data_IF_783836943530
#
_entry.id   IF_783836943530
#
_cell.length_a   1.000
_cell.length_b   1.000
_cell.length_c   1.000
_cell.angle_alpha   90.00
_cell.angle_beta   90.00
_cell.angle_gamma   90.00
#
_symmetry.space_group_name_H-M   'P 1'
#
loop_
_entity.id
_entity.type
_entity.pdbx_description
1 polymer ?
#
# COMPACT_ATOMS: atom_id res chain seq x y z
N UNK A 1 -131.78 153.39 90.03
CA UNK A 1 -130.68 154.13 89.78
C UNK A 1 -129.70 153.48 89.09
N UNK A 2 -128.76 154.11 88.70
CA UNK A 2 -127.42 154.40 88.06
C UNK A 2 -125.95 154.31 89.20
N UNK A 3 -125.19 153.56 89.67
CA UNK A 3 -123.71 153.92 89.45
C UNK A 3 -122.96 152.79 88.83
N UNK A 4 -122.41 152.52 87.88
CA UNK A 4 -121.26 151.93 87.07
C UNK A 4 -119.76 152.05 87.90
N UNK A 5 -119.18 151.43 87.81
CA UNK A 5 -117.61 151.51 87.75
C UNK A 5 -117.02 150.72 87.09
N UNK A 6 -116.03 150.99 86.22
CA UNK A 6 -115.59 150.07 84.99
C UNK A 6 -114.33 149.07 85.27
N UNK A 7 -114.52 147.64 85.16
CA UNK A 7 -113.53 146.92 84.91
C UNK A 7 -113.00 146.25 83.62
N UNK A 8 -111.89 146.25 82.91
CA UNK A 8 -111.71 145.99 81.64
C UNK A 8 -111.59 144.46 81.08
N UNK A 9 -111.60 144.43 79.89
CA UNK A 9 -111.88 143.38 78.83
C UNK A 9 -110.28 142.86 78.97
N UNK A 10 -110.02 141.38 78.79
CA UNK A 10 -109.19 140.62 79.10
C UNK A 10 -108.74 139.72 77.91
N UNK A 11 -107.32 139.51 77.35
CA UNK A 11 -106.98 138.94 76.37
C UNK A 11 -107.50 137.73 75.93
N UNK A 12 -107.78 136.86 77.08
CA UNK A 12 -108.33 135.34 76.90
C UNK A 12 -109.56 135.56 76.05
N UNK A 13 -110.89 136.69 76.66
CA UNK A 13 -112.36 136.85 76.03
C UNK A 13 -111.93 136.88 74.54
N UNK A 14 -111.29 138.05 74.24
CA UNK A 14 -110.50 138.46 72.51
C UNK A 14 -110.14 137.59 72.17
N UNK A 15 -109.16 136.13 72.80
CA UNK A 15 -109.16 134.96 71.79
C UNK A 15 -110.36 133.81 71.73
N UNK A 16 -111.13 134.06 72.92
CA UNK A 16 -112.00 133.27 72.48
C UNK A 16 -113.31 133.63 71.81
N UNK A 17 -113.29 135.34 71.90
CA UNK A 17 -114.17 135.76 70.69
C UNK A 17 -113.59 135.22 68.99
N UNK A 18 -112.08 135.43 68.55
CA UNK A 18 -111.07 135.13 67.47
C UNK A 18 -111.66 133.98 67.20
N UNK A 19 -111.35 132.64 67.65
CA UNK A 19 -111.88 131.50 67.65
C UNK A 19 -112.77 130.91 67.48
N UNK A 20 -114.26 131.97 68.04
CA UNK A 20 -115.58 131.73 67.60
C UNK A 20 -116.14 132.29 66.48
N UNK A 21 -115.42 133.86 66.17
CA UNK A 21 -115.38 134.12 64.58
C UNK A 21 -114.75 133.19 63.31
N UNK A 22 -113.98 132.82 64.06
CA UNK A 22 -113.22 132.28 62.77
C UNK A 22 -113.52 130.55 62.72
N UNK A 23 -114.04 130.15 63.72
CA UNK A 23 -114.65 128.93 63.64
C UNK A 23 -116.31 128.86 62.71
N UNK A 24 -116.91 130.24 63.22
CA UNK A 24 -118.33 130.18 62.16
C UNK A 24 -117.39 131.04 60.87
N UNK A 25 -116.51 130.63 60.53
CA UNK A 25 -115.62 131.35 59.11
C UNK A 25 -116.14 133.03 58.69
N UNK A 26 -116.45 133.69 59.70
CA UNK A 26 -116.38 135.41 59.33
C UNK A 26 -115.31 135.87 59.86
N UNK A 27 -115.01 136.58 59.12
CA UNK A 27 -114.00 137.83 58.99
C UNK A 27 -113.45 138.28 59.79
N UNK A 28 -112.04 137.87 60.50
CA UNK A 28 -112.15 138.59 62.02
C UNK A 28 -111.49 140.05 62.21
N UNK A 29 -112.38 140.44 61.94
CA UNK A 29 -112.35 142.28 61.91
C UNK A 29 -112.67 143.26 63.35
N UNK A 30 -111.92 144.47 64.00
CA UNK A 30 -111.71 144.65 65.27
C UNK A 30 -113.42 144.58 65.56
N UNK A 31 -114.38 144.93 64.65
CA UNK A 31 -115.84 145.54 65.29
C UNK A 31 -116.55 144.12 65.30
N UNK A 32 -116.67 143.13 64.45
CA UNK A 32 -116.66 142.09 64.88
C UNK A 32 -116.52 141.32 66.35
N UNK A 33 -114.86 141.40 66.35
CA UNK A 33 -114.64 140.58 67.92
C UNK A 33 -115.42 141.69 68.84
N UNK A 34 -115.19 143.07 68.72
CA UNK A 34 -116.22 143.90 70.16
C UNK A 34 -117.87 143.21 69.43
N UNK A 35 -118.00 143.14 68.98
CA UNK A 35 -119.93 142.29 68.36
C UNK A 35 -120.02 141.40 69.47
N UNK A 36 -118.51 140.72 69.02
CA UNK A 36 -119.13 138.94 69.99
C UNK A 36 -118.80 139.36 71.27
N UNK A 37 -117.97 140.27 71.71
CA UNK A 37 -117.63 140.86 73.04
C UNK A 37 -118.24 141.49 74.22
N UNK A 38 -120.13 141.64 73.10
CA UNK A 38 -121.06 142.69 73.86
C UNK A 38 -120.99 144.11 73.84
N UNK A 39 -120.17 144.70 72.63
CA UNK A 39 -119.67 145.80 72.13
C UNK A 39 -119.23 146.46 73.35
N UNK A 40 -118.52 145.71 74.01
CA UNK A 40 -117.77 146.84 75.47
C UNK A 40 -116.46 146.62 74.80
N UNK A 41 -115.16 147.36 75.60
CA UNK A 41 -113.84 147.29 75.34
C UNK A 41 -113.84 148.34 74.09
N UNK A 42 -112.35 149.44 74.05
CA UNK A 42 -111.95 149.94 73.28
C UNK A 42 -111.48 149.63 71.93
N UNK A 43 -111.58 149.91 70.72
CA UNK A 43 -111.02 149.44 69.30
C UNK A 43 -109.85 149.20 69.50
N UNK A 44 -108.85 149.93 70.05
CA UNK A 44 -107.33 149.72 70.31
C UNK A 44 -106.65 149.05 71.33
N UNK A 45 -107.55 148.53 72.54
CA UNK A 45 -107.38 147.21 73.51
C UNK A 45 -107.65 145.87 72.75
N UNK A 46 -108.60 145.63 71.43
CA UNK A 46 -109.11 144.62 71.31
C UNK A 46 -107.90 144.19 69.90
N UNK A 47 -107.66 145.21 68.97
CA UNK A 47 -106.83 145.33 67.75
C UNK A 47 -105.11 145.07 68.61
N UNK A 48 -104.83 145.34 69.74
CA UNK A 48 -104.02 145.18 70.85
C UNK A 48 -103.71 143.38 70.48
N UNK A 49 -104.74 142.97 71.21
CA UNK A 49 -104.67 142.25 71.55
C UNK A 49 -104.85 140.91 70.48
N UNK A 50 -105.40 141.02 69.65
CA UNK A 50 -105.49 140.24 68.30
C UNK A 50 -104.05 140.38 67.52
N UNK A 51 -103.28 140.94 67.60
CA UNK A 51 -102.12 141.37 66.71
C UNK A 51 -100.79 140.49 67.64
N UNK A 52 -100.98 140.77 68.86
CA UNK A 52 -100.09 139.62 70.54
C UNK A 52 -100.30 138.46 69.66
N UNK A 53 -101.46 137.95 69.60
CA UNK A 53 -102.06 136.46 69.04
C UNK A 53 -101.44 136.00 67.85
N UNK A 54 -101.49 136.49 66.85
CA UNK A 54 -100.96 136.15 65.47
C UNK A 54 -99.68 136.17 65.45
N UNK A 55 -98.65 136.76 65.95
CA UNK A 55 -97.31 136.64 66.60
C UNK A 55 -97.01 135.48 67.06
N UNK A 56 -97.80 134.97 67.82
CA UNK A 56 -97.29 133.98 68.96
C UNK A 56 -97.39 132.42 68.15
N UNK A 57 -98.22 132.72 67.08
CA UNK A 57 -98.29 131.24 65.92
C UNK A 57 -97.35 131.16 64.95
N UNK A 58 -96.93 132.31 64.54
CA UNK A 58 -95.66 132.49 63.43
C UNK A 58 -94.53 131.41 64.03
N UNK A 59 -93.99 131.91 65.15
CA UNK A 59 -93.32 131.39 66.42
C UNK A 59 -92.95 130.23 66.36
N UNK A 60 -94.54 129.71 66.42
CA UNK A 60 -94.34 127.91 66.79
C UNK A 60 -94.31 127.44 65.18
N UNK A 61 -94.77 128.06 64.77
CA UNK A 61 -94.67 126.74 63.38
C UNK A 61 -92.93 126.91 62.76
N UNK A 62 -92.35 128.37 62.47
CA UNK A 62 -90.96 128.47 62.60
C UNK A 62 -90.36 127.52 63.62
N UNK A 63 -90.23 127.32 64.82
CA UNK A 63 -89.27 125.97 65.42
C UNK A 63 -89.98 124.68 65.19
N UNK A 64 -91.36 124.08 64.57
CA UNK A 64 -91.13 123.34 63.97
C UNK A 64 -90.72 122.96 62.81
N UNK A 65 -90.69 124.00 61.93
CA UNK A 65 -89.59 123.57 60.75
C UNK A 65 -88.38 123.76 60.86
N UNK A 66 -87.82 124.60 61.65
CA UNK A 66 -86.61 123.92 62.12
C UNK A 66 -86.15 122.93 62.91
N UNK A 67 -87.14 122.22 63.20
CA UNK A 67 -86.63 120.89 64.15
C UNK A 67 -86.83 119.93 63.10
N UNK A 68 -87.86 120.09 62.08
CA UNK A 68 -87.73 119.32 60.99
C UNK A 68 -86.68 119.26 59.62
N UNK A 69 -85.97 120.48 59.87
CA UNK A 69 -84.80 120.54 58.79
C UNK A 69 -82.96 120.16 60.08
N UNK A 70 -83.64 120.36 61.03
CA UNK A 70 -82.47 119.60 62.03
C UNK A 70 -82.28 118.22 61.98
N UNK A 71 -83.18 117.47 62.16
CA UNK A 71 -83.60 115.92 61.77
C UNK A 71 -83.18 115.68 60.71
N UNK A 72 -83.81 116.22 59.39
CA UNK A 72 -83.41 116.24 57.87
C UNK A 72 -81.97 116.23 57.92
N UNK A 73 -81.48 117.04 58.56
CA UNK A 73 -79.75 117.61 58.30
C UNK A 73 -79.11 116.20 58.93
N UNK A 74 -79.08 115.59 60.22
CA UNK A 74 -78.73 115.05 60.82
C UNK A 74 -79.09 113.57 60.16
N UNK A 75 -80.10 112.73 59.68
CA UNK A 75 -80.59 112.02 58.83
C UNK A 75 -79.74 111.93 57.81
N UNK A 76 -79.57 112.90 57.20
CA UNK A 76 -79.32 113.36 55.74
C UNK A 76 -77.35 112.72 55.96
N UNK A 77 -76.97 113.52 57.15
CA UNK A 77 -75.12 113.42 57.35
C UNK A 77 -74.81 111.57 57.74
N UNK A 78 -76.59 110.91 58.70
CA UNK A 78 -76.16 109.28 58.67
C UNK A 78 -76.14 108.84 57.66
N UNK A 79 -77.01 109.22 56.55
CA UNK A 79 -77.57 108.34 55.38
C UNK A 79 -75.95 108.63 54.63
N UNK A 80 -75.48 109.97 54.66
CA UNK A 80 -74.33 110.10 53.66
C UNK A 80 -73.00 108.87 54.37
N UNK A 81 -72.76 109.35 55.81
CA UNK A 81 -71.98 108.30 56.51
C UNK A 81 -71.90 106.96 56.23
N UNK A 82 -73.45 106.31 56.19
CA UNK A 82 -73.85 105.13 55.77
C UNK A 82 -73.69 104.76 54.25
N UNK A 83 -73.44 105.52 53.59
CA UNK A 83 -73.08 105.34 51.89
C UNK A 83 -71.66 105.47 51.93
N UNK A 84 -71.03 106.58 52.23
CA UNK A 84 -69.39 106.54 52.27
C UNK A 84 -69.25 104.97 53.13
N UNK A 85 -69.47 104.38 54.52
CA UNK A 85 -69.24 103.10 54.67
C UNK A 85 -69.53 101.60 53.84
N UNK A 86 -70.64 102.48 52.99
CA UNK A 86 -71.07 100.99 52.08
C UNK A 86 -69.92 100.99 50.89
N UNK A 87 -69.76 102.50 50.35
CA UNK A 87 -68.69 102.48 49.49
C UNK A 87 -67.26 101.63 49.55
N UNK A 88 -66.86 102.26 50.93
CA UNK A 88 -65.49 101.57 51.75
C UNK A 88 -65.54 100.01 51.49
N UNK A 89 -66.57 99.32 51.93
CA UNK A 89 -67.14 98.11 51.88
C UNK A 89 -66.86 97.77 50.40
N UNK A 90 -67.45 98.14 49.82
CA UNK A 90 -67.30 97.95 48.20
C UNK A 90 -66.21 97.58 47.71
N UNK A 91 -65.78 98.96 47.88
CA UNK A 91 -63.69 98.99 47.52
C UNK A 91 -62.95 98.15 48.19
N UNK A 92 -62.74 98.21 49.57
CA UNK A 92 -62.45 96.87 50.22
C UNK A 92 -62.55 95.44 49.46
N UNK A 93 -63.78 95.19 49.09
CA UNK A 93 -64.35 93.78 48.98
C UNK A 93 -64.06 93.49 47.23
N UNK A 94 -63.93 94.64 46.52
CA UNK A 94 -63.12 94.66 45.16
C UNK A 94 -61.77 94.40 44.69
N UNK A 95 -61.43 95.08 46.10
CA UNK A 95 -59.82 95.19 46.25
C UNK A 95 -59.39 93.98 46.44
N UNK A 96 -60.36 93.15 47.76
CA UNK A 96 -59.98 91.64 47.95
C UNK A 96 -60.09 90.85 46.86
N UNK A 97 -61.26 91.00 46.20
CA UNK A 97 -61.77 90.35 44.43
C UNK A 97 -61.10 90.11 43.35
N UNK A 98 -59.91 91.51 43.57
CA UNK A 98 -59.15 91.69 42.71
C UNK A 98 -58.03 91.07 42.65
N UNK A 99 -57.35 91.04 43.95
CA UNK A 99 -56.28 90.05 44.74
C UNK A 99 -56.18 88.83 44.51
N UNK A 100 -57.14 88.20 45.01
CA UNK A 100 -57.50 86.79 44.92
C UNK A 100 -57.90 86.16 43.28
N UNK A 101 -58.59 87.53 42.38
CA UNK A 101 -58.54 87.02 40.80
C UNK A 101 -56.96 86.66 40.36
N UNK A 102 -56.06 87.76 40.82
CA UNK A 102 -54.92 87.81 40.09
C UNK A 102 -53.90 86.40 40.69
N UNK A 103 -54.58 86.34 42.01
CA UNK A 103 -53.69 84.92 42.75
C UNK A 103 -54.18 84.12 42.39
N UNK A 104 -55.51 84.16 41.63
CA UNK A 104 -56.32 82.44 41.27
C UNK A 104 -55.28 82.63 39.22
N UNK A 105 -55.36 83.61 38.50
CA UNK A 105 -54.50 83.77 37.63
C UNK A 105 -52.93 83.56 37.76
N UNK A 106 -52.26 83.75 38.44
CA UNK A 106 -51.08 83.38 38.83
C UNK A 106 -50.38 82.22 38.51
N UNK A 107 -51.89 81.67 39.93
CA UNK A 107 -51.69 79.74 40.10
C UNK A 107 -51.73 79.31 39.03
N UNK A 108 -52.77 79.62 38.09
CA UNK A 108 -53.18 78.94 36.86
C UNK A 108 -52.14 78.79 36.03
N UNK A 109 -51.68 80.30 35.62
CA UNK A 109 -50.23 80.34 34.73
C UNK A 109 -49.06 79.95 34.91
N UNK A 110 -48.37 79.13 36.22
CA UNK A 110 -47.77 78.23 36.76
C UNK A 110 -48.24 77.07 36.87
N UNK A 111 -49.25 76.49 37.36
CA UNK A 111 -50.05 75.32 36.86
C UNK A 111 -49.86 74.74 34.97
N UNK A 112 -49.96 76.00 34.37
CA UNK A 112 -50.14 75.62 32.70
C UNK A 112 -48.28 75.31 32.31
N UNK A 113 -47.44 76.19 32.78
CA UNK A 113 -46.16 76.35 32.47
C UNK A 113 -45.60 75.06 32.99
N UNK A 114 -46.14 74.25 34.74
CA UNK A 114 -45.53 72.78 34.91
C UNK A 114 -46.45 71.99 33.75
N UNK A 115 -47.28 72.08 33.88
CA UNK A 115 -47.51 70.91 32.91
C UNK A 115 -47.34 70.96 31.52
N UNK A 116 -46.95 72.01 30.84
CA UNK A 116 -46.37 72.16 29.45
C UNK A 116 -44.77 71.56 29.43
N UNK A 117 -44.25 71.87 30.61
CA UNK A 117 -42.98 71.28 31.15
C UNK A 117 -42.53 69.97 31.33
N UNK A 118 -43.76 69.50 31.52
CA UNK A 118 -43.63 68.09 31.74
C UNK A 118 -44.18 67.59 30.80
N UNK A 119 -45.64 67.76 29.86
CA UNK A 119 -45.66 67.40 28.63
C UNK A 119 -44.31 67.49 27.72
N UNK A 120 -43.73 68.52 27.59
CA UNK A 120 -42.51 68.66 26.65
C UNK A 120 -41.86 67.33 27.02
N UNK A 121 -40.81 67.43 28.74
CA UNK A 121 -40.16 66.39 29.02
C UNK A 121 -40.69 64.70 28.87
N UNK A 122 -41.63 64.81 28.86
CA UNK A 122 -42.49 63.21 28.55
C UNK A 122 -42.14 62.83 27.21
N UNK A 123 -42.53 64.14 26.37
CA UNK A 123 -42.37 63.83 24.65
C UNK A 123 -40.72 63.81 24.12
N UNK A 124 -39.93 64.46 25.26
CA UNK A 124 -38.68 63.68 24.96
C UNK A 124 -37.93 62.63 25.33
N UNK A 125 -38.87 62.12 26.67
CA UNK A 125 -38.49 60.61 26.97
C UNK A 125 -38.74 59.57 26.18
N UNK A 126 -40.30 59.45 25.49
CA UNK A 126 -40.36 58.91 24.32
C UNK A 126 -40.04 58.82 23.45
N UNK A 127 -39.44 59.91 23.09
CA UNK A 127 -38.48 59.76 22.00
C UNK A 127 -37.23 59.33 21.74
N UNK A 128 -36.34 59.35 23.16
CA UNK A 128 -35.60 58.52 23.52
C UNK A 128 -35.51 56.96 23.38
N UNK A 129 -36.99 56.78 23.99
CA UNK A 129 -37.31 55.55 24.31
C UNK A 129 -37.14 54.72 22.99
N UNK A 130 -38.08 55.47 22.33
CA UNK A 130 -38.28 54.70 20.73
C UNK A 130 -36.96 54.84 19.73
N UNK A 131 -36.24 56.03 19.92
CA UNK A 131 -34.58 55.63 19.13
C UNK A 131 -34.14 54.16 20.29
N UNK A 132 -33.69 54.47 21.48
CA UNK A 132 -33.28 53.51 21.80
C UNK A 132 -33.58 51.89 21.68
N UNK A 133 -35.07 51.83 21.54
CA UNK A 133 -35.87 51.06 20.93
C UNK A 133 -35.42 49.96 19.47
N UNK A 134 -35.00 50.99 18.49
CA UNK A 134 -34.89 51.02 16.98
C UNK A 134 -33.34 50.66 17.46
N UNK A 135 -32.12 51.43 17.92
CA UNK A 135 -31.02 50.82 17.98
C UNK A 135 -31.11 49.22 18.57
N UNK A 136 -31.88 49.33 19.55
CA UNK A 136 -31.94 47.86 20.16
C UNK A 136 -32.42 46.38 19.22
N UNK A 137 -33.30 46.83 18.37
CA UNK A 137 -33.74 46.32 16.90
C UNK A 137 -32.82 45.93 15.86
N UNK A 138 -32.01 46.90 15.40
CA UNK A 138 -31.00 46.67 14.38
C UNK A 138 -29.87 46.06 15.00
N UNK A 139 -28.99 46.31 16.31
CA UNK A 139 -28.58 45.63 16.87
C UNK A 139 -28.92 43.88 17.22
N UNK A 140 -30.04 43.90 17.47
CA UNK A 140 -30.62 42.17 17.85
C UNK A 140 -30.60 41.83 16.27
N UNK A 141 -30.47 42.49 14.81
CA UNK A 141 -30.93 41.69 14.01
C UNK A 141 -29.60 41.97 13.34
N UNK A 142 -28.18 42.61 13.81
CA UNK A 142 -26.74 42.66 13.27
C UNK A 142 -26.30 41.12 14.23
N UNK A 143 -26.98 40.92 15.28
CA UNK A 143 -26.14 39.93 15.96
C UNK A 143 -26.47 38.86 15.48
N UNK A 144 -27.57 38.90 15.18
CA UNK A 144 -28.53 37.06 14.58
C UNK A 144 -27.79 37.13 12.87
N UNK A 145 -27.58 38.21 12.62
CA UNK A 145 -26.54 37.84 11.19
C UNK A 145 -25.34 37.50 11.49
N UNK A 146 -24.61 37.53 12.64
CA UNK A 146 -23.36 37.41 13.04
C UNK A 146 -23.72 36.26 13.48
N UNK A 147 -24.08 35.68 14.09
CA UNK A 147 -24.56 34.09 14.85
C UNK A 147 -24.96 33.48 13.43
N UNK A 148 -25.27 33.55 12.88
CA UNK A 148 -25.72 32.61 11.60
C UNK A 148 -24.48 32.51 10.42
N UNK A 149 -24.04 33.51 10.24
CA UNK A 149 -22.24 33.67 9.50
C UNK A 149 -21.56 32.83 10.45
N UNK A 150 -21.67 32.55 11.35
CA UNK A 150 -20.47 32.27 12.53
C UNK A 150 -20.70 30.63 12.32
N UNK A 151 -22.30 30.20 12.72
CA UNK A 151 -22.69 29.02 12.60
C UNK A 151 -22.46 28.18 11.03
N UNK A 152 -22.70 29.31 10.16
CA UNK A 152 -22.33 28.54 8.71
C UNK A 152 -20.37 28.30 8.44
N UNK A 153 -19.47 29.66 8.92
CA UNK A 153 -18.37 29.24 9.33
C UNK A 153 -17.66 28.36 10.22
N UNK A 154 -18.72 27.54 10.90
CA UNK A 154 -18.01 26.65 11.90
C UNK A 154 -18.17 25.27 10.73
N UNK A 155 -20.04 25.45 10.49
CA UNK A 155 -20.14 24.41 9.60
C UNK A 155 -19.33 24.17 8.47
N UNK A 156 -18.80 24.98 7.87
CA UNK A 156 -17.22 25.03 6.30
C UNK A 156 -16.03 24.10 7.56
N UNK A 157 -15.76 25.07 8.40
CA UNK A 157 -14.58 24.58 9.00
C UNK A 157 -14.74 22.73 9.61
N UNK A 158 -15.63 22.61 10.06
CA UNK A 158 -16.15 20.92 10.39
C UNK A 158 -16.08 20.41 9.19
N UNK A 159 -16.68 20.54 7.69
CA UNK A 159 -16.64 19.92 6.56
C UNK A 159 -15.27 19.74 5.84
N UNK A 160 -14.46 20.93 6.28
CA UNK A 160 -12.52 20.70 5.80
C UNK A 160 -11.94 20.06 6.35
N UNK A 161 -12.35 20.24 7.80
CA UNK A 161 -11.44 19.32 8.67
C UNK A 161 -11.90 17.52 8.78
N UNK A 162 -13.03 17.43 7.68
CA UNK A 162 -13.46 16.25 7.51
C UNK A 162 -12.88 15.61 6.65
N UNK A 163 -12.69 16.65 5.73
CA UNK A 163 -12.48 16.10 4.23
C UNK A 163 -10.68 15.96 3.70
N UNK A 164 -10.22 16.99 5.23
CA UNK A 164 -8.59 16.61 5.38
C UNK A 164 -8.30 15.32 6.02
N UNK A 165 -9.01 14.78 6.89
CA UNK A 165 -8.44 13.51 7.44
C UNK A 165 -8.93 12.51 6.68
N UNK A 166 -10.15 12.75 5.69
CA UNK A 166 -10.50 11.67 4.41
C UNK A 166 -9.04 11.58 3.65
N UNK A 167 -8.60 13.10 3.52
CA UNK A 167 -7.72 12.13 2.67
C UNK A 167 -6.27 12.17 3.14
N UNK A 168 -6.02 12.36 4.27
CA UNK A 168 -4.61 11.87 5.20
C UNK A 168 -4.87 10.59 5.46
N UNK A 169 -6.18 9.80 5.91
CA UNK A 169 -6.21 8.20 5.37
C UNK A 169 -6.09 7.64 4.68
N UNK A 170 -6.41 8.83 3.53
CA UNK A 170 -6.25 7.65 1.71
C UNK A 170 -4.75 8.07 1.38
N UNK A 171 -4.13 9.08 1.52
CA UNK A 171 -2.56 9.21 1.38
C UNK A 171 -1.38 8.10 2.17
N UNK A 172 -1.94 7.74 3.68
CA UNK A 172 -1.75 6.93 4.20
C UNK A 172 -2.21 5.30 3.49
N UNK A 173 -3.28 4.80 3.07
CA UNK A 173 -3.48 3.55 2.71
C UNK A 173 -2.70 3.48 1.04
N UNK A 174 -2.32 4.50 0.49
CA UNK A 174 -1.62 4.37 -0.59
C UNK A 174 0.20 4.81 -0.42
N UNK A 175 0.54 4.95 0.59
CA UNK A 175 1.74 4.76 1.30
C UNK A 175 2.36 3.57 1.34
N UNK A 176 0.96 2.75 2.27
CA UNK A 176 1.36 1.48 2.17
C UNK A 176 1.14 0.54 1.35
N UNK A 177 0.69 0.76 0.42
CA UNK A 177 0.69 -0.02 -0.82
C UNK A 177 1.34 0.26 -1.94
N UNK A 178 2.28 1.66 -1.64
CA UNK A 178 3.50 1.42 -2.37
C UNK A 178 4.48 0.73 -1.68
N UNK A 179 5.11 1.04 0.17
CA UNK A 179 5.27 0.28 0.42
C UNK A 179 5.73 -1.58 0.43
N UNK A 180 4.39 -1.88 0.52
CA UNK A 180 3.88 -3.19 0.16
C UNK A 180 4.57 -3.26 -1.52
N UNK A 181 4.02 -2.86 -2.24
CA UNK A 181 4.72 -3.00 -3.67
C UNK A 181 6.39 -3.12 -4.10
N UNK A 182 7.14 -2.31 -3.09
CA UNK A 182 8.75 -1.90 -3.28
C UNK A 182 8.86 -3.26 -2.31
N UNK A 183 8.53 -3.92 -1.51
CA UNK A 183 8.78 -5.15 -0.61
C UNK A 183 8.99 -6.29 -1.19
N UNK A 184 7.20 -6.58 -2.24
CA UNK A 184 7.20 -7.49 -2.76
C UNK A 184 8.10 -7.48 -4.23
N UNK A 185 8.32 -6.65 -4.61
CA UNK A 185 9.36 -6.23 -5.65
C UNK A 185 10.73 -6.64 -5.70
N UNK A 186 11.26 -6.48 -3.86
CA UNK A 186 12.76 -6.64 -3.41
C UNK A 186 12.39 -8.22 -3.45
N UNK A 187 11.36 -8.93 -2.70
CA UNK A 187 11.57 -10.33 -2.56
C UNK A 187 11.01 -10.82 -4.20
N UNK A 188 10.64 -10.46 -4.96
CA UNK A 188 10.98 -11.13 -6.03
C UNK A 188 12.25 -11.24 -6.94
N UNK A 189 13.05 -9.77 -7.07
CA UNK A 189 14.39 -9.40 -7.07
C UNK A 189 15.86 -10.75 -6.14
N UNK A 190 14.70 -10.61 -5.16
CA UNK A 190 15.90 -11.51 -4.29
C UNK A 190 15.48 -13.01 -4.55
N UNK A 191 14.53 -13.50 -4.60
CA UNK A 191 14.28 -15.08 -5.95
C UNK A 191 14.84 -15.19 -6.71
N UNK A 192 14.54 -13.87 -7.65
CA UNK A 192 14.86 -14.08 -8.90
C UNK A 192 16.51 -13.88 -9.38
N UNK A 193 17.47 -14.03 -7.95
CA UNK A 193 18.88 -13.81 -7.84
C UNK A 193 19.31 -15.16 -7.33
N UNK A 194 18.69 -15.34 -6.22
CA UNK A 194 18.83 -16.60 -5.52
C UNK A 194 18.62 -17.97 -6.81
N UNK A 195 17.82 -17.89 -7.56
CA UNK A 195 17.38 -19.09 -8.22
C UNK A 195 18.25 -19.48 -9.34
N UNK A 196 19.10 -17.95 -9.65
CA UNK A 196 19.98 -17.92 -10.70
C UNK A 196 21.37 -18.75 -10.18
N UNK A 197 21.23 -17.87 -8.83
CA UNK A 197 22.92 -18.40 -7.94
C UNK A 197 22.25 -20.50 -8.14
N UNK A 198 21.71 -20.59 -7.75
CA UNK A 198 21.20 -22.03 -7.02
C UNK A 198 21.64 -22.77 -9.39
N UNK A 199 20.73 -22.41 -10.35
CA UNK A 199 20.74 -22.72 -11.80
C UNK A 199 22.33 -22.79 -12.01
N UNK A 200 23.51 -21.73 -11.84
CA UNK A 200 24.65 -21.46 -11.54
C UNK A 200 25.26 -22.32 -11.17
N UNK A 201 25.19 -22.98 -9.82
CA UNK A 201 25.98 -24.10 -9.29
C UNK A 201 25.63 -25.41 -9.57
N UNK A 202 24.12 -25.42 -9.98
CA UNK A 202 23.77 -26.64 -10.61
C UNK A 202 24.67 -26.82 -12.10
N UNK A 203 24.50 -26.17 -12.83
CA UNK A 203 25.67 -26.23 -13.75
C UNK A 203 26.90 -26.01 -14.06
N UNK A 204 27.74 -25.57 -12.46
CA UNK A 204 28.66 -25.53 -12.57
C UNK A 204 29.17 -27.44 -11.87
N UNK A 205 28.13 -27.78 -11.15
CA UNK A 205 28.64 -29.44 -10.60
C UNK A 205 28.29 -29.91 -12.29
N UNK A 206 27.66 -30.25 -13.23
CA UNK A 206 26.81 -30.41 -14.24
C UNK A 206 28.22 -30.58 -15.10
N UNK A 207 29.33 -29.35 -15.47
CA UNK A 207 30.35 -29.07 -16.10
C UNK A 207 31.44 -30.31 -15.35
N UNK A 208 31.78 -30.01 -14.36
CA UNK A 208 32.63 -30.76 -13.45
C UNK A 208 32.42 -32.52 -13.60
N UNK A 209 31.32 -32.50 -13.31
CA UNK A 209 31.04 -33.95 -13.82
C UNK A 209 31.35 -34.72 -14.82
N UNK A 210 30.88 -33.74 -16.27
CA UNK A 210 31.14 -34.22 -17.79
C UNK A 210 32.93 -34.14 -17.84
N UNK A 211 33.38 -33.01 -17.15
CA UNK A 211 35.29 -32.82 -17.16
C UNK A 211 35.93 -34.13 -16.57
N UNK A 212 35.42 -34.66 -15.50
CA UNK A 212 35.16 -36.06 -15.17
C UNK A 212 35.28 -37.15 -15.73
N UNK A 213 34.20 -37.29 -16.52
CA UNK A 213 33.85 -37.96 -17.58
C UNK A 213 34.86 -38.00 -18.70
N UNK A 214 34.77 -36.83 -19.16
CA UNK A 214 36.00 -37.18 -20.24
C UNK A 214 37.30 -37.58 -19.86
N UNK A 215 37.65 -36.70 -18.45
CA UNK A 215 38.82 -37.16 -18.19
C UNK A 215 39.19 -38.81 -18.24
N UNK A 216 38.10 -39.81 -17.65
CA UNK A 216 37.91 -40.86 -17.54
C UNK A 216 38.03 -41.61 -18.80
N UNK A 217 37.10 -41.07 -19.78
CA UNK A 217 37.12 -41.32 -21.05
C UNK A 217 38.56 -41.30 -21.75
N UNK A 218 39.00 -40.38 -21.76
CA UNK A 218 40.78 -40.00 -22.06
C UNK A 218 41.61 -41.29 -21.74
N UNK A 219 41.58 -41.43 -20.24
CA UNK A 219 42.33 -42.36 -19.69
C UNK A 219 42.60 -43.92 -20.26
N UNK A 220 40.83 -43.99 -20.64
CA UNK A 220 40.50 -45.52 -21.18
C UNK A 220 41.27 -45.50 -22.76
N UNK A 221 40.74 -44.28 -23.29
CA UNK A 221 41.59 -44.17 -24.34
C UNK A 221 43.14 -44.41 -24.51
N UNK A 222 44.03 -43.88 -23.86
CA UNK A 222 45.39 -44.15 -23.64
C UNK A 222 45.84 -45.58 -23.21
N UNK A 223 44.93 -46.13 -22.37
CA UNK A 223 45.48 -47.57 -21.92
C UNK A 223 45.05 -48.40 -22.63
N UNK A 224 43.93 -48.50 -23.99
CA UNK A 224 43.59 -49.08 -25.24
C UNK A 224 44.89 -48.93 -26.04
N UNK A 225 45.44 -47.24 -26.36
CA UNK A 225 46.77 -47.31 -27.28
C UNK A 225 47.44 -47.90 -26.69
N UNK A 226 47.54 -48.23 -25.40
CA UNK A 226 49.21 -48.97 -24.98
C UNK A 226 49.32 -50.21 -25.02
N UNK A 227 47.82 -50.32 -25.05
CA UNK A 227 47.69 -51.90 -25.83
C UNK A 227 47.45 -52.68 -26.80
N UNK A 228 47.48 -51.38 -27.80
CA UNK A 228 47.41 -51.47 -29.23
C UNK A 228 48.86 -51.55 -29.90
N UNK A 229 49.62 -50.60 -28.93
CA UNK A 229 50.64 -50.76 -29.34
C UNK A 229 52.04 -51.72 -29.03
N UNK A 230 51.62 -52.21 -27.46
CA UNK A 230 51.71 -53.64 -26.99
C UNK A 230 51.61 -54.70 -28.55
N UNK A 231 50.19 -54.93 -28.84
CA UNK A 231 49.83 -55.65 -29.81
C UNK A 231 50.59 -55.45 -30.74
N UNK A 232 50.93 -54.47 -31.56
CA UNK A 232 51.71 -54.47 -32.75
C UNK A 232 53.21 -54.48 -32.61
N UNK A 233 53.48 -53.75 -31.47
CA UNK A 233 55.11 -54.37 -31.43
C UNK A 233 54.99 -55.67 -31.36
N UNK A 234 54.16 -56.58 -30.61
CA UNK A 234 54.14 -57.96 -30.56
C UNK A 234 53.95 -58.72 -32.24
N UNK A 235 53.45 -58.37 -33.36
CA UNK A 235 52.81 -58.40 -34.55
C UNK A 235 53.75 -58.31 -34.99
N UNK A 236 54.63 -57.05 -35.15
CA UNK A 236 55.70 -57.06 -36.11
C UNK A 236 56.72 -58.16 -35.68
N UNK A 237 56.82 -58.47 -33.98
CA UNK A 237 57.86 -59.07 -33.59
C UNK A 237 57.41 -61.01 -34.30
N UNK A 238 56.56 -61.09 -34.30
CA UNK A 238 56.08 -62.08 -34.87
C UNK A 238 56.61 -62.41 -36.41
N UNK A 239 55.97 -61.32 -37.41
CA UNK A 239 56.67 -61.35 -38.71
C UNK A 239 57.34 -61.38 -38.69
N UNK A 240 58.47 -60.31 -37.78
CA UNK A 240 60.06 -60.90 -37.91
C UNK A 240 60.36 -62.20 -38.28
N UNK A 241 60.10 -62.71 -36.90
CA UNK A 241 60.43 -64.43 -36.38
C UNK A 241 59.71 -65.29 -38.21
N UNK A 242 58.62 -65.50 -38.30
CA UNK A 242 58.27 -65.63 -39.02
C UNK A 242 59.19 -65.74 -40.64
N UNK A 243 59.37 -64.38 -41.01
CA UNK A 243 60.06 -64.03 -41.94
C UNK A 243 61.28 -65.08 -41.62
N UNK A 244 62.13 -64.72 -40.55
CA UNK A 244 63.42 -65.85 -40.25
C UNK A 244 63.03 -67.15 -40.48
N UNK A 245 61.87 -67.41 -40.09
CA UNK A 245 61.27 -69.43 -40.12
C UNK A 245 61.26 -69.24 -41.31
N UNK A 246 60.85 -68.31 -41.97
CA UNK A 246 60.45 -68.69 -43.59
C UNK A 246 61.87 -68.73 -44.79
N UNK A 247 62.96 -67.93 -43.81
CA UNK A 247 64.58 -68.15 -44.84
C UNK A 247 64.79 -69.57 -44.11
N UNK A 248 64.99 -69.61 -43.07
CA UNK A 248 65.49 -70.87 -42.57
C UNK A 248 64.70 -71.87 -43.04
N UNK A 249 63.38 -71.96 -43.31
CA UNK A 249 62.65 -73.16 -44.09
C UNK A 249 63.04 -73.93 -46.00
N UNK A 250 62.97 -72.02 -46.40
CA UNK A 250 63.60 -71.82 -47.66
C UNK A 250 65.02 -72.74 -47.81
N UNK A 251 66.00 -71.94 -46.67
CA UNK A 251 67.43 -72.66 -47.16
C UNK A 251 67.70 -73.81 -46.08
N UNK A 252 66.33 -74.93 -45.66
CA UNK A 252 66.65 -76.18 -45.28
C UNK A 252 66.11 -77.00 -46.61
N UNK A 253 64.64 -76.04 -47.11
CA UNK A 253 64.53 -76.69 -48.31
C UNK A 253 65.56 -77.03 -49.57
N UNK A 254 66.37 -75.79 -49.68
CA UNK A 254 67.23 -75.81 -50.46
C UNK A 254 68.36 -76.83 -50.59
N UNK A 255 68.91 -77.25 -48.87
CA UNK A 255 69.63 -78.15 -48.39
C UNK A 255 69.43 -79.38 -49.02
N UNK A 256 67.58 -79.59 -48.38
CA UNK A 256 67.34 -80.60 -48.78
C UNK A 256 67.18 -81.10 -50.85
N UNK A 257 67.01 -80.09 -51.26
CA UNK A 257 66.89 -80.64 -52.39
C UNK A 257 68.54 -80.73 -53.26
N UNK A 258 69.47 -80.03 -52.29
CA UNK A 258 70.87 -80.70 -52.86
C UNK A 258 71.10 -81.96 -52.23
N UNK A 259 70.58 -82.65 -51.21
CA UNK A 259 71.18 -83.71 -50.59
C UNK A 259 69.90 -84.67 -51.56
N UNK A 260 69.01 -84.42 -52.10
CA UNK A 260 68.31 -85.19 -53.20
C UNK A 260 69.07 -85.62 -54.50
N UNK A 261 69.52 -84.09 -54.59
CA UNK A 261 70.18 -84.25 -56.09
C UNK A 261 71.39 -85.03 -55.89
N UNK A 262 72.10 -84.77 -54.55
CA UNK A 262 73.49 -85.62 -54.11
C UNK A 262 73.12 -87.20 -53.75
N UNK A 263 71.46 -87.80 -53.09
CA UNK A 263 71.47 -88.70 -53.40
C UNK A 263 71.20 -89.66 -54.14
N UNK A 264 70.28 -89.10 -55.23
CA UNK A 264 70.20 -89.17 -56.91
C UNK A 264 71.51 -89.18 -57.58
N UNK A 265 72.40 -88.83 -57.34
CA UNK A 265 73.55 -88.77 -57.96
C UNK A 265 74.27 -90.29 -57.17
N UNK A 266 74.29 -90.11 -56.08
CA UNK A 266 74.79 -91.55 -55.19
C UNK A 266 74.22 -92.80 -56.11
N UNK A 267 72.51 -92.49 -56.30
CA UNK A 267 71.77 -93.59 -56.58
C UNK A 267 71.77 -94.01 -57.69
N UNK A 268 72.18 -93.05 -59.01
CA UNK A 268 72.85 -93.08 -60.27
C UNK A 268 74.46 -94.03 -60.28
N UNK A 269 75.17 -93.79 -58.94
CA UNK A 269 76.77 -94.48 -58.96
C UNK A 269 76.19 -95.50 -58.84
N UNK A 270 75.17 -96.11 -58.11
CA UNK A 270 75.10 -97.23 -57.26
C UNK A 270 74.50 -97.99 -58.50
N UNK A 271 73.86 -97.54 -59.54
CA UNK A 271 72.79 -98.06 -60.27
C UNK A 271 73.82 -98.48 -61.92
N UNK A 272 74.94 -98.03 -61.71
CA UNK A 272 76.02 -97.83 -62.46
C UNK A 272 77.11 -99.02 -61.68
N UNK A 273 77.31 -99.00 -60.48
CA UNK A 273 77.99 -99.98 -60.04
C UNK A 273 77.52 -101.17 -60.05
N UNK A 274 76.24 -101.27 -59.65
CA UNK A 274 75.27 -103.00 -59.76
C UNK A 274 74.95 -103.34 -61.45
N UNK A 275 74.82 -102.39 -62.12
CA UNK A 275 75.55 -102.84 -63.64
C UNK A 275 76.81 -103.64 -63.78
N UNK A 276 77.67 -102.51 -63.23
CA UNK A 276 79.40 -103.45 -63.51
C UNK A 276 79.22 -104.54 -62.66
N UNK A 277 78.45 -104.56 -61.39
CA UNK A 277 78.91 -105.94 -60.71
C UNK A 277 77.56 -106.84 -61.50
N UNK A 278 76.96 -106.85 -62.03
CA UNK A 278 75.86 -108.06 -62.80
C UNK A 278 76.72 -107.95 -63.84
N UNK A 279 77.47 -107.04 -64.76
CA UNK A 279 78.59 -107.32 -65.96
C UNK A 279 79.61 -108.44 -65.26
N UNK A 280 79.84 -108.18 -64.28
CA UNK A 280 81.07 -109.00 -63.67
C UNK A 280 80.68 -110.17 -63.23
N UNK A 281 79.05 -110.84 -62.52
CA UNK A 281 78.69 -111.97 -62.21
C UNK A 281 78.79 -112.49 -63.52
N UNK A 282 78.17 -111.95 -64.43
CA UNK A 282 77.92 -112.54 -66.08
C UNK A 282 79.08 -113.14 -66.35
N UNK A 283 79.70 -112.28 -66.47
CA UNK A 283 81.47 -113.16 -66.67
C UNK A 283 82.08 -113.93 -65.53
N UNK A 284 81.95 -113.72 -64.79
CA UNK A 284 82.39 -114.97 -63.68
C UNK A 284 81.48 -116.22 -64.14
N UNK A 285 80.38 -116.24 -63.95
CA UNK A 285 79.47 -117.26 -64.91
C UNK A 285 79.46 -117.95 -65.44
N UNK A 286 79.84 -117.26 -66.59
CA UNK A 286 80.53 -117.94 -68.10
C UNK A 286 82.17 -118.33 -67.94
N UNK A 287 82.41 -117.79 -67.03
CA UNK A 287 83.79 -118.69 -66.61
C UNK A 287 84.10 -119.81 -65.75
N UNK A 288 82.81 -119.86 -65.34
CA UNK A 288 82.72 -121.09 -64.67
C UNK A 288 82.16 -122.60 -65.23
N UNK A 289 81.44 -121.98 -65.89
CA UNK A 289 80.67 -122.53 -66.98
C UNK A 289 81.95 -123.36 -68.02
N UNK A 290 82.48 -122.71 -68.53
CA UNK A 290 84.12 -122.93 -69.23
C UNK A 290 84.68 -123.65 -68.20
N UNK A 291 85.12 -123.40 -67.52
CA UNK A 291 85.83 -124.68 -65.87
C UNK A 291 85.10 -124.98 -65.98
N UNK A 292 83.91 -125.90 -66.02
CA UNK A 292 82.84 -127.20 -65.74
C UNK A 292 83.13 -127.88 -66.85
N UNK A 293 82.95 -127.30 -67.95
CA UNK A 293 83.75 -127.64 -69.01
C UNK A 293 84.68 -128.69 -69.62
N UNK A 294 85.83 -127.89 -69.24
CA UNK A 294 87.28 -128.61 -68.54
C UNK A 294 87.07 -129.56 -67.81
N UNK A 295 86.71 -129.38 -66.65
CA UNK A 295 86.91 -130.41 -65.62
C UNK A 295 85.98 -132.25 -66.33
N UNK A 296 85.18 -131.90 -67.10
CA UNK A 296 84.09 -132.95 -67.41
C UNK A 296 85.19 -133.63 -68.74
N UNK A 297 85.90 -132.97 -69.73
CA UNK A 297 87.06 -132.92 -70.39
C UNK A 297 87.76 -134.55 -69.88
N UNK A 298 88.86 -133.57 -68.79
CA UNK A 298 89.40 -134.16 -67.72
C UNK A 298 88.67 -135.85 -67.40
N UNK A 299 87.71 -135.64 -66.78
CA UNK A 299 87.17 -136.92 -66.54
C UNK A 299 86.80 -137.99 -67.51
N UNK A 300 86.41 -137.18 -68.48
CA UNK A 300 86.07 -138.61 -70.17
C UNK A 300 87.72 -139.18 -70.02
N UNK A 301 88.93 -138.25 -70.17
CA UNK A 301 90.33 -138.66 -70.17
C UNK A 301 90.94 -139.30 -69.40
N UNK A 302 90.03 -139.39 -68.05
CA UNK A 302 90.90 -140.13 -66.88
C UNK A 302 89.83 -141.66 -66.97
N UNK A 303 88.71 -141.54 -67.73
CA UNK A 303 87.80 -142.36 -67.81
C UNK A 303 88.60 -143.82 -68.67
N UNK A 304 89.45 -142.87 -69.98
CA UNK A 304 89.66 -143.65 -71.40
C UNK A 304 91.23 -143.89 -70.80
N UNK A 305 91.68 -143.62 -69.73
CA UNK A 305 93.03 -143.94 -69.19
C UNK A 305 93.21 -145.12 -68.38
N UNK A 306 91.84 -145.01 -67.47
CA UNK A 306 91.60 -146.38 -66.45
C UNK A 306 91.62 -147.57 -67.34
N UNK A 307 90.26 -147.63 -68.36
CA UNK A 307 90.22 -148.27 -69.42
C UNK A 307 91.59 -149.06 -70.40
N UNK A 308 92.73 -148.06 -70.88
CA UNK A 308 93.80 -148.35 -71.34
C UNK A 308 94.69 -149.54 -70.66
N UNK A 309 94.81 -148.70 -69.06
CA UNK A 309 95.71 -149.70 -68.07
C UNK A 309 95.11 -150.87 -67.56
N UNK A 310 93.81 -151.19 -67.82
CA UNK A 310 92.74 -152.51 -67.49
C UNK A 310 93.48 -153.33 -69.00
N UNK A 311 93.39 -152.81 -70.01
CA UNK A 311 93.76 -153.50 -71.15
C UNK A 311 95.34 -153.97 -71.20
N UNK A 312 96.15 -152.83 -70.46
CA UNK A 312 97.44 -153.60 -70.23
C UNK A 312 97.87 -154.30 -69.20
N UNK A 313 97.22 -154.30 -67.92
CA UNK A 313 97.36 -155.17 -67.11
C UNK A 313 96.96 -156.94 -67.63
N UNK A 314 96.19 -157.01 -68.35
CA UNK A 314 95.44 -158.16 -69.02
C UNK A 314 96.48 -158.28 -69.85
N UNK A 315 96.92 -158.16 -71.14
CA UNK A 315 97.75 -158.51 -71.77
C UNK A 315 99.05 -158.66 -70.93
N UNK A 316 99.73 -157.86 -70.00
CA UNK A 316 101.02 -158.26 -68.90
C UNK A 316 100.94 -159.92 -68.21
N UNK A 317 99.70 -160.26 -67.76
CA UNK A 317 99.35 -161.50 -67.40
C UNK A 317 99.20 -162.95 -68.29
N UNK A 318 98.68 -162.35 -70.11
CA UNK A 318 98.67 -163.01 -70.85
C UNK A 318 100.95 -163.28 -70.95
N UNK A 319 101.48 -162.15 -70.97
CA UNK A 319 102.76 -162.59 -71.30
C UNK A 319 103.90 -163.55 -70.43
N UNK A 320 103.43 -163.26 -69.37
CA UNK A 320 104.08 -164.42 -68.29
C UNK A 320 103.52 -165.73 -67.99
N UNK A 321 102.86 -165.83 -68.30
CA UNK A 321 102.18 -167.27 -68.72
C UNK A 321 102.54 -167.67 -70.15
N UNK A 322 103.31 -167.15 -70.84
CA UNK A 322 104.35 -167.86 -72.10
C UNK A 322 105.54 -167.80 -72.03
N UNK A 323 106.25 -167.09 -70.57
CA UNK A 323 107.52 -167.20 -70.34
C UNK A 323 107.81 -168.45 -69.45
N UNK A 324 107.14 -168.81 -68.63
CA UNK A 324 107.33 -170.28 -67.85
C UNK A 324 106.99 -171.16 -68.58
N UNK A 325 106.78 -170.99 -69.55
CA UNK A 325 106.54 -172.16 -70.79
C UNK A 325 108.11 -172.36 -71.69
N UNK A 326 109.04 -171.40 -71.57
CA UNK A 326 110.44 -171.17 -72.08
C UNK A 326 111.26 -171.99 -71.67
N UNK A 327 111.18 -171.51 -70.06
CA UNK A 327 112.34 -172.44 -68.90
C UNK A 327 111.62 -173.58 -68.93
N UNK A 328 110.61 -174.25 -69.47
CA UNK A 328 110.98 -175.83 -69.31
C UNK A 328 111.64 -176.54 -70.30
N UNK A 329 112.45 -175.45 -71.13
CA UNK A 329 112.93 -176.33 -72.36
C UNK A 329 114.70 -175.83 -72.85
N UNK A 330 115.19 -175.01 -71.28
CA UNK A 330 116.59 -174.77 -71.92
C UNK A 330 117.59 -175.70 -70.57
N UNK A 331 117.01 -176.41 -69.71
CA UNK A 331 118.09 -177.31 -69.21
C UNK A 331 117.98 -178.31 -69.36
N UNK A 332 117.60 -179.14 -70.44
CA UNK A 332 117.58 -180.22 -70.93
C UNK A 332 118.61 -180.48 -72.03
N UNK A 333 119.48 -179.35 -72.45
CA UNK A 333 120.69 -179.01 -73.18
C UNK A 333 121.85 -178.60 -73.14
N UNK A 334 122.26 -178.83 -71.88
CA UNK A 334 123.93 -179.08 -72.03
C UNK A 334 124.92 -179.89 -71.15
N UNK A 335 124.93 -181.20 -71.27
CA UNK A 335 125.45 -182.13 -71.08
C UNK A 335 126.86 -182.40 -71.91
N UNK A 336 128.00 -182.25 -72.18
CA UNK A 336 129.33 -182.63 -72.96
C UNK A 336 130.52 -181.74 -73.27
N UNK A 337 131.96 -182.04 -72.97
CA UNK A 337 133.01 -181.33 -73.75
C UNK A 337 133.13 -180.30 -73.07
N UNK A 338 134.40 -180.39 -71.37
CA UNK A 338 135.49 -181.22 -71.65
C UNK A 338 135.53 -181.90 -70.05
N UNK A 339 136.02 -183.39 -70.44
CA UNK A 339 136.59 -184.40 -69.46
C UNK A 339 137.92 -183.61 -68.38
N UNK A 340 138.26 -183.90 -67.63
CA UNK A 340 139.39 -183.99 -66.70
C UNK A 340 139.23 -182.92 -66.12
N UNK A 341 139.24 -183.26 -64.33
CA UNK A 341 139.13 -184.42 -63.80
C UNK A 341 138.61 -184.11 -62.34
N UNK A 342 137.18 -185.04 -62.01
CA UNK A 342 137.18 -186.20 -61.53
C UNK A 342 135.61 -186.63 -61.38
N UNK A 343 135.04 -187.82 -62.01
CA UNK A 343 134.10 -189.12 -61.67
C UNK A 343 132.69 -188.36 -61.33
N UNK A 344 131.46 -189.05 -62.11
CA UNK A 344 131.93 -190.05 -62.33
C UNK A 344 130.00 -190.18 -62.72
N UNK A 345 129.54 -190.18 -64.45
CA UNK A 345 128.74 -191.29 -64.91
C UNK A 345 127.22 -191.01 -64.96
N UNK A 346 126.81 -191.67 -66.08
CA UNK A 346 125.17 -192.14 -66.84
C UNK A 346 124.48 -190.66 -66.98
N UNK A 347 124.27 -190.98 -68.44
CA UNK A 347 123.76 -191.79 -69.63
C UNK A 347 122.10 -191.85 -69.39
N UNK A 348 121.54 -191.85 -70.36
CA UNK A 348 120.53 -192.74 -70.74
C UNK A 348 118.65 -191.92 -70.79
N UNK A 349 118.23 -192.58 -72.11
CA UNK A 349 116.83 -192.97 -72.33
C UNK A 349 115.74 -191.58 -72.27
#
# INVERSE_FOLDING_TARGET
MKCMARTGISKKQVQAAKAALKARQQAVTIDAVRAELGNTGSKTTISRYLNELDQNHQVKMDNLDALSAELGQLIGQVANRLQEEAKERIEQNEARYQNEREQWQTQKQELEDALASAQAQSASLIAQVNELESIGASLREEREQLRISLGQATEKESGLHQRLSERQAHIASLEQKHTHAREALEHFRAATKTQREQDLQRHEHQVQLVQAELRKAQQQVAVVQESLDKAMHNHASLEARLQVTHEQLSSARQNLEKEQQHAAQLKSELTVIQGNLKQKEVVVIAQSEKLAGYKRQVLTQQAEMEQLRHSNIQLSTALKAKETFVEQLLQIKSLTQLTAVQTDRDEGG
#
